data_IF_851205272905
#
_entry.id   IF_851205272905
#
_cell.length_a   1.000
_cell.length_b   1.000
_cell.length_c   1.000
_cell.angle_alpha   90.00
_cell.angle_beta   90.00
_cell.angle_gamma   90.00
#
_symmetry.space_group_name_H-M   'P 1'
#
loop_
_entity.id
_entity.type
_entity.pdbx_description
1 polymer ?
#
# COMPACT_ATOMS: atom_id res chain seq x y z
N UNK A 1 -8.59 52.74 -46.34
CA UNK A 1 -9.11 51.40 -46.33
C UNK A 1 -8.24 50.53 -45.49
N UNK A 2 -6.67 50.58 -44.84
CA UNK A 2 -5.78 49.50 -44.99
C UNK A 2 -5.62 49.94 -43.17
N UNK A 3 -5.98 50.85 -42.28
CA UNK A 3 -6.07 51.49 -41.10
C UNK A 3 -7.10 50.46 -40.01
N UNK A 4 -8.59 50.15 -40.93
CA UNK A 4 -9.16 49.33 -40.90
C UNK A 4 -9.34 47.44 -40.17
N UNK A 5 -8.55 47.09 -41.46
CA UNK A 5 -8.11 46.14 -41.47
C UNK A 5 -7.07 45.85 -40.24
N UNK A 6 -5.71 46.66 -39.87
CA UNK A 6 -5.12 46.20 -38.68
C UNK A 6 -6.30 46.38 -37.56
N UNK A 7 -6.74 46.76 -37.47
CA UNK A 7 -7.30 46.87 -36.43
C UNK A 7 -8.66 45.18 -35.67
N UNK A 8 -9.17 45.23 -36.80
CA UNK A 8 -9.92 44.16 -36.65
C UNK A 8 -8.97 42.64 -36.68
N UNK A 9 -7.62 42.56 -37.46
CA UNK A 9 -6.24 41.52 -36.68
C UNK A 9 -6.10 41.41 -35.23
N UNK A 10 -6.13 43.05 -35.34
CA UNK A 10 -5.11 43.00 -33.52
C UNK A 10 -6.26 42.79 -32.76
N UNK A 11 -7.60 42.90 -32.88
CA UNK A 11 -8.88 42.31 -31.89
C UNK A 11 -8.97 40.60 -31.80
N UNK A 12 -8.70 40.28 -33.35
CA UNK A 12 -8.57 38.81 -33.50
C UNK A 12 -8.23 38.13 -32.58
N UNK A 13 -6.29 38.98 -32.83
CA UNK A 13 -5.53 38.24 -32.34
C UNK A 13 -5.19 38.24 -31.02
N UNK A 14 -6.05 38.68 -30.32
CA UNK A 14 -6.34 39.16 -28.63
C UNK A 14 -7.64 38.65 -28.34
N UNK A 15 -8.39 37.64 -29.47
CA UNK A 15 -9.15 36.94 -28.59
C UNK A 15 -9.12 35.47 -28.56
N UNK A 16 -7.85 35.41 -29.52
CA UNK A 16 -7.69 33.85 -29.57
C UNK A 16 -6.50 33.81 -28.11
N UNK A 17 -5.81 34.60 -27.96
CA UNK A 17 -4.77 34.60 -26.79
C UNK A 17 -5.74 33.97 -25.66
N UNK A 18 -6.86 34.58 -25.44
CA UNK A 18 -7.99 34.74 -23.83
C UNK A 18 -8.15 32.89 -24.12
N UNK A 19 -8.35 32.17 -25.32
CA UNK A 19 -8.62 30.79 -25.38
C UNK A 19 -7.80 30.15 -24.80
N UNK A 20 -6.32 30.30 -25.09
CA UNK A 20 -5.66 29.66 -24.42
C UNK A 20 -5.41 29.37 -23.21
N UNK A 21 -5.84 30.28 -22.64
CA UNK A 21 -5.23 30.17 -21.00
C UNK A 21 -6.30 29.60 -20.15
N UNK A 22 -6.84 29.01 -20.88
CA UNK A 22 -8.43 28.31 -19.97
C UNK A 22 -8.26 26.90 -20.62
N UNK A 23 -8.05 26.46 -21.18
CA UNK A 23 -7.33 25.04 -21.81
C UNK A 23 -6.50 24.12 -21.00
N UNK A 24 -5.52 24.92 -19.88
CA UNK A 24 -4.41 24.45 -19.55
C UNK A 24 -5.28 23.09 -18.45
N UNK A 25 -5.29 21.99 -18.48
CA UNK A 25 -5.49 21.28 -17.54
C UNK A 25 -4.66 21.11 -16.05
N UNK A 26 -5.09 22.34 -15.28
CA UNK A 26 -4.20 22.06 -14.09
C UNK A 26 -4.57 21.11 -13.52
N UNK A 27 -3.68 20.13 -13.60
CA UNK A 27 -3.23 18.90 -12.72
C UNK A 27 -2.51 19.90 -11.51
N UNK A 28 -3.42 20.15 -10.86
CA UNK A 28 -4.05 20.13 -9.50
C UNK A 28 -4.18 18.75 -9.01
N UNK A 29 -3.00 18.39 -8.49
CA UNK A 29 -2.89 17.31 -7.80
C UNK A 29 -3.23 17.38 -6.61
N UNK A 30 -4.55 17.39 -6.31
CA UNK A 30 -5.08 17.30 -4.73
C UNK A 30 -4.54 16.29 -3.94
N UNK A 31 -3.78 16.96 -3.41
CA UNK A 31 -3.22 15.93 -2.33
C UNK A 31 -4.68 15.40 -1.98
N UNK A 32 -5.15 14.29 -1.65
CA UNK A 32 -5.59 13.66 -0.70
C UNK A 32 -5.35 13.51 0.56
N UNK A 33 -5.78 14.00 1.37
CA UNK A 33 -4.74 14.27 3.15
C UNK A 33 -5.61 13.14 3.37
N UNK A 34 -4.02 12.13 3.45
CA UNK A 34 -4.23 10.78 3.78
C UNK A 34 -4.50 10.34 5.26
N UNK A 35 -6.42 10.02 5.26
CA UNK A 35 -6.29 10.05 6.75
C UNK A 35 -5.78 8.96 7.40
N UNK A 36 -5.06 9.02 8.57
CA UNK A 36 -4.55 8.24 9.83
C UNK A 36 -5.35 7.35 10.00
N UNK A 37 -4.78 5.54 10.01
CA UNK A 37 -5.57 4.83 10.44
C UNK A 37 -4.93 4.48 11.61
N UNK A 38 -6.14 4.65 12.59
CA UNK A 38 -6.07 4.45 14.03
C UNK A 38 -5.00 3.25 14.88
N UNK A 39 -4.03 2.66 15.20
CA UNK A 39 -3.50 1.61 15.38
C UNK A 39 -4.65 0.92 16.91
N UNK A 40 -4.80 -0.14 16.71
CA UNK A 40 -5.87 -0.67 17.91
C UNK A 40 -5.12 -1.23 18.96
N UNK A 41 -5.46 -0.89 20.36
CA UNK A 41 -5.30 -0.70 21.95
C UNK A 41 -4.43 -1.97 21.90
N UNK A 42 -3.12 -2.22 22.95
CA UNK A 42 -2.22 -3.23 23.07
C UNK A 42 -3.34 -4.29 23.45
N UNK A 43 -4.35 -4.03 24.37
CA UNK A 43 -5.04 -5.49 24.93
C UNK A 43 -5.79 -6.14 23.74
N UNK A 44 -6.43 -4.93 22.77
CA UNK A 44 -7.26 -5.89 21.54
C UNK A 44 -6.17 -6.30 20.43
N UNK A 45 -4.95 -5.61 20.09
CA UNK A 45 -4.06 -6.52 19.49
C UNK A 45 -3.14 -8.25 20.35
N UNK A 46 -3.42 -8.36 21.30
CA UNK A 46 -3.02 -9.78 22.03
C UNK A 46 -3.92 -10.42 21.64
N UNK A 47 -5.52 -9.81 22.05
CA UNK A 47 -6.65 -10.64 21.95
C UNK A 47 -6.94 -10.90 20.05
N UNK A 48 -6.77 -9.93 19.19
CA UNK A 48 -6.17 -10.71 17.50
C UNK A 48 -5.28 -11.96 17.70
N UNK A 49 -4.35 -11.37 18.09
CA UNK A 49 -3.21 -12.36 18.01
C UNK A 49 -4.37 -14.20 18.90
N UNK A 50 -4.37 -14.24 19.49
CA UNK A 50 -5.12 -15.09 20.21
C UNK A 50 -6.20 -15.41 19.65
N UNK A 51 -7.25 -14.84 18.92
CA UNK A 51 -8.04 -15.76 18.08
C UNK A 51 -7.71 -15.97 16.96
N UNK A 52 -6.43 -15.14 15.96
CA UNK A 52 -5.83 -15.84 15.45
C UNK A 52 -5.30 -17.31 15.64
N UNK A 53 -4.34 -17.33 16.10
CA UNK A 53 -3.95 -18.30 17.30
C UNK A 53 -5.16 -20.00 17.18
N UNK A 54 -6.27 -18.63 17.82
CA UNK A 54 -7.25 -20.09 18.18
C UNK A 54 -7.85 -20.67 16.67
N UNK A 55 -8.34 -20.22 15.77
CA UNK A 55 -8.93 -20.04 14.55
C UNK A 55 -8.00 -21.43 13.95
N UNK A 56 -6.53 -21.11 13.89
CA UNK A 56 -5.62 -21.61 13.43
C UNK A 56 -5.20 -22.91 13.71
N UNK A 57 -5.94 -23.33 15.24
CA UNK A 57 -5.49 -24.14 15.87
C UNK A 57 -6.94 -25.35 16.06
N UNK A 58 -7.91 -24.71 15.45
CA UNK A 58 -9.35 -25.24 14.90
C UNK A 58 -9.53 -26.00 13.85
N UNK A 59 -8.64 -24.75 13.04
CA UNK A 59 -8.45 -25.67 11.65
C UNK A 59 -7.73 -27.17 11.24
N UNK A 60 -7.56 -27.81 12.77
CA UNK A 60 -6.29 -28.79 12.74
C UNK A 60 -7.12 -29.77 12.23
N UNK A 61 -8.77 -29.91 11.55
CA UNK A 61 -9.21 -30.87 11.23
C UNK A 61 -9.49 -30.93 9.79
N UNK A 62 -8.28 -30.16 8.77
CA UNK A 62 -8.80 -30.25 7.47
C UNK A 62 -9.80 -28.30 7.26
N UNK A 63 -10.27 -28.39 8.11
CA UNK A 63 -11.15 -26.94 7.52
C UNK A 63 -11.03 -26.08 7.16
N UNK A 64 -11.82 -25.41 6.09
CA UNK A 64 -11.23 -24.10 5.46
C UNK A 64 -11.43 -23.05 6.85
N UNK A 65 -10.46 -22.49 6.83
CA UNK A 65 -10.50 -20.90 7.79
C UNK A 65 -10.53 -19.51 6.98
N UNK A 66 -10.85 -18.32 7.37
CA UNK A 66 -11.01 -17.47 6.68
C UNK A 66 -10.77 -16.24 7.72
N UNK A 67 -9.81 -15.67 7.60
CA UNK A 67 -9.36 -14.81 8.52
C UNK A 67 -8.91 -13.44 7.58
N UNK A 68 -10.44 -12.27 8.43
CA UNK A 68 -10.43 -11.22 8.13
C UNK A 68 -9.62 -9.92 8.76
N UNK A 69 -8.73 -9.37 7.89
CA UNK A 69 -7.64 -8.03 9.16
C UNK A 69 -7.98 -7.05 8.49
N UNK A 70 -8.88 -5.65 9.39
CA UNK A 70 -8.64 -4.48 9.00
C UNK A 70 -7.26 -3.43 8.55
N UNK A 71 -7.36 -2.34 8.23
CA UNK A 71 -6.72 -1.19 7.85
C UNK A 71 -6.12 -0.97 9.78
N UNK A 72 -6.96 -1.02 10.50
CA UNK A 72 -6.37 -0.83 11.64
C UNK A 72 -5.13 -1.88 12.41
N UNK A 73 -6.05 -3.06 12.46
CA UNK A 73 -5.34 -4.30 13.18
C UNK A 73 -3.91 -4.83 12.10
N UNK A 74 -4.24 -4.57 11.02
CA UNK A 74 -2.62 -4.89 10.39
C UNK A 74 -1.88 -3.88 9.91
N UNK A 75 -2.57 -1.96 10.16
CA UNK A 75 -1.39 -1.42 10.87
C UNK A 75 -0.72 -1.37 12.10
N UNK A 76 -1.43 -1.82 13.09
CA UNK A 76 -1.14 -2.36 14.59
C UNK A 76 0.15 -3.52 14.57
N UNK A 77 -0.28 -4.28 13.48
CA UNK A 77 0.37 -5.74 13.70
C UNK A 77 1.34 -5.42 12.90
N UNK A 78 2.02 -4.62 11.89
CA UNK A 78 3.33 -4.11 11.23
C UNK A 78 3.85 -3.25 12.19
N UNK A 79 3.33 -2.52 12.75
CA UNK A 79 4.08 -1.58 13.75
C UNK A 79 4.88 -2.27 15.19
N UNK A 80 3.64 -3.28 15.36
CA UNK A 80 4.85 -4.29 16.23
C UNK A 80 5.96 -5.45 15.67
N UNK A 81 6.02 -5.59 14.57
CA UNK A 81 6.91 -6.61 13.56
C UNK A 81 8.25 -5.78 13.28
N UNK A 82 8.01 -4.60 12.97
CA UNK A 82 9.01 -3.70 11.92
C UNK A 82 9.86 -3.59 13.03
N UNK A 83 11.22 -4.35 12.99
CA UNK A 83 12.75 -4.49 13.39
C UNK A 83 13.09 -3.18 13.18
N UNK A 84 13.32 -2.31 14.20
CA UNK A 84 14.56 -1.51 14.09
C UNK A 84 15.71 -1.93 13.48
N UNK A 85 16.37 -1.61 12.53
CA UNK A 85 17.11 -2.27 11.81
C UNK A 85 18.27 -1.07 12.43
N UNK A 86 19.42 -1.52 12.12
CA UNK A 86 20.60 -0.66 12.49
C UNK A 86 20.83 0.68 11.36
N UNK A 87 20.71 0.29 10.00
CA UNK A 87 20.59 1.01 8.89
C UNK A 87 19.51 1.99 8.58
N UNK A 88 18.28 1.17 8.99
CA UNK A 88 16.88 2.25 8.44
C UNK A 88 15.81 2.01 9.93
N UNK A 89 15.18 3.13 10.10
CA UNK A 89 13.85 3.17 11.04
C UNK A 89 13.29 3.59 10.48
N UNK A 90 12.12 3.02 10.71
CA UNK A 90 10.81 3.25 10.19
C UNK A 90 9.99 3.39 11.45
N UNK A 91 9.49 4.42 11.08
CA UNK A 91 7.56 5.09 12.01
C UNK A 91 6.39 5.76 11.50
N UNK A 92 5.74 5.76 12.14
CA UNK A 92 4.09 6.20 11.64
C UNK A 92 3.50 5.12 10.29
N UNK A 93 4.27 4.20 10.33
CA UNK A 93 3.79 3.08 9.18
C UNK A 93 2.06 3.09 9.07
N UNK A 94 1.16 2.88 8.12
CA UNK A 94 -0.09 2.86 7.95
C UNK A 94 -0.26 1.78 6.98
N UNK A 95 -0.90 1.46 6.66
CA UNK A 95 -2.07 0.27 5.68
C UNK A 95 -2.87 0.37 5.28
N UNK A 96 -3.23 1.40 4.17
CA UNK A 96 -4.47 1.44 3.60
C UNK A 96 -5.03 0.12 2.69
N UNK A 97 -6.00 -0.21 2.44
CA UNK A 97 -6.54 -1.15 1.85
C UNK A 97 -7.82 -0.76 0.80
N UNK A 98 -7.34 -0.42 -0.43
CA UNK A 98 -7.90 -0.46 -1.68
C UNK A 98 -7.55 -0.58 -3.01
N UNK A 99 -9.46 -0.72 -3.66
CA UNK A 99 -9.27 -1.56 -5.28
C UNK A 99 -8.02 -2.67 -5.40
N UNK A 100 -8.47 -3.33 -4.43
CA UNK A 100 -7.67 -4.88 -4.37
C UNK A 100 -5.83 -4.73 -4.04
N UNK A 101 -5.88 -3.51 -3.35
CA UNK A 101 -4.53 -3.32 -3.53
C UNK A 101 -4.33 -2.84 -1.64
N UNK A 102 -2.92 -3.62 -1.38
CA UNK A 102 -2.61 -3.18 -0.36
C UNK A 102 -1.74 -1.69 -0.67
N UNK A 103 -1.68 -0.80 0.41
CA UNK A 103 -0.63 0.55 0.29
C UNK A 103 -0.27 0.87 1.66
N UNK A 104 1.11 0.66 1.78
CA UNK A 104 2.36 0.67 3.21
C UNK A 104 2.55 2.35 3.12
N UNK A 105 2.34 2.97 3.96
CA UNK A 105 2.87 4.90 3.95
C UNK A 105 3.74 5.17 5.56
N UNK A 106 4.62 5.56 5.13
CA UNK A 106 5.14 5.66 6.66
C UNK A 106 6.52 6.56 6.72
N UNK A 107 7.04 6.68 7.28
CA UNK A 107 8.57 7.78 7.57
C UNK A 107 9.61 6.68 7.81
N UNK A 108 10.55 7.09 7.09
CA UNK A 108 12.27 6.36 6.72
C UNK A 108 12.93 7.23 7.08
N UNK A 109 13.72 6.76 8.36
CA UNK A 109 15.09 7.43 8.39
C UNK A 109 16.31 6.55 7.92
N UNK A 110 16.93 6.90 7.31
CA UNK A 110 18.44 5.66 6.85
C UNK A 110 19.59 6.49 6.65
N UNK A 111 20.68 6.40 6.71
CA UNK A 111 21.94 7.35 7.03
C UNK A 111 21.83 8.53 7.20
N UNK A 112 21.01 8.97 8.15
CA UNK A 112 20.84 10.79 8.11
C UNK A 112 20.28 11.31 7.31
N UNK A 113 19.33 10.76 6.16
CA UNK A 113 17.98 10.80 5.36
C UNK A 113 17.20 10.25 6.06
N UNK A 114 16.19 11.48 5.74
CA UNK A 114 14.65 11.24 6.48
C UNK A 114 13.47 11.17 5.04
N UNK A 115 12.89 10.55 5.57
CA UNK A 115 11.71 11.19 4.27
C UNK A 115 10.50 9.83 4.41
N UNK A 116 9.44 10.39 3.28
CA UNK A 116 8.19 9.71 3.40
C UNK A 116 7.96 8.62 2.54
N UNK A 117 8.04 7.20 2.79
CA UNK A 117 8.10 6.32 2.17
C UNK A 117 6.21 5.94 1.80
N UNK A 118 5.76 5.61 1.14
CA UNK A 118 4.91 5.04 0.33
C UNK A 118 5.13 3.57 -0.24
N UNK A 119 4.09 2.71 -0.06
CA UNK A 119 4.88 1.33 -0.90
C UNK A 119 3.11 0.59 -1.33
N UNK A 120 2.86 0.32 -2.91
CA UNK A 120 2.01 -0.11 -3.31
C UNK A 120 1.60 -1.76 -2.96
N UNK A 121 1.33 -2.69 -2.97
CA UNK A 121 1.20 -3.78 -3.17
C UNK A 121 -0.02 -4.90 -3.38
N UNK A 122 0.43 -6.14 -4.29
CA UNK A 122 -0.58 -6.88 -4.83
C UNK A 122 -0.41 -7.96 -3.70
N UNK A 123 -1.59 -8.52 -3.26
CA UNK A 123 -1.62 -9.61 -2.50
C UNK A 123 -2.44 -10.49 -3.34
N UNK A 124 -1.60 -11.90 -3.49
CA UNK A 124 -2.25 -13.04 -4.24
C UNK A 124 -1.47 -14.11 -3.32
N UNK A 125 -2.31 -15.56 -3.77
CA UNK A 125 -1.59 -17.04 -3.46
C UNK A 125 -0.22 -17.37 -4.78
N UNK A 126 0.27 -18.12 -4.22
CA UNK A 126 0.93 -18.58 -5.47
C UNK A 126 0.90 -19.77 -5.69
N UNK A 127 0.64 -20.50 -6.61
CA UNK A 127 0.71 -21.86 -6.92
C UNK A 127 0.93 -22.98 -5.70
N UNK A 128 2.06 -22.77 -4.66
CA UNK A 128 2.06 -23.89 -4.27
C UNK A 128 0.90 -23.18 -2.94
N UNK A 129 0.44 -22.13 -2.74
CA UNK A 129 -0.71 -21.83 -1.72
C UNK A 129 0.03 -20.97 -0.97
N UNK A 130 1.23 -20.78 -0.78
CA UNK A 130 2.03 -19.74 -0.04
C UNK A 130 2.01 -18.29 -0.30
N UNK A 131 1.25 -17.33 0.29
CA UNK A 131 0.88 -16.26 0.68
C UNK A 131 2.64 -15.32 -1.01
N UNK A 132 2.56 -14.51 -1.49
CA UNK A 132 2.98 -13.72 -2.67
C UNK A 132 2.44 -12.50 -2.17
N UNK A 133 3.33 -11.42 -2.44
CA UNK A 133 3.74 -9.98 -2.00
C UNK A 133 4.08 -9.52 -3.59
N UNK A 134 3.52 -8.88 -3.99
CA UNK A 134 4.14 -8.17 -5.20
C UNK A 134 4.39 -6.76 -5.14
N UNK A 135 5.48 -5.29 -5.03
CA UNK A 135 5.37 -4.43 -5.32
C UNK A 135 4.86 -3.99 -6.27
N UNK A 136 3.64 -2.99 -6.64
CA UNK A 136 3.70 -2.54 -7.95
C UNK A 136 4.24 -1.00 -7.87
N UNK A 137 4.46 -0.37 -6.97
CA UNK A 137 5.30 1.23 -6.96
C UNK A 137 5.50 0.97 -5.51
N UNK A 138 6.63 1.78 -5.20
CA UNK A 138 6.77 2.71 -4.40
C UNK A 138 8.03 3.93 -4.53
N UNK A 139 7.42 4.81 -3.60
CA UNK A 139 7.86 6.44 -3.27
C UNK A 139 8.40 6.68 -2.58
N UNK A 140 9.81 7.29 -2.63
CA UNK A 140 10.61 7.43 -1.18
C UNK A 140 10.44 9.44 -1.58
N UNK A 141 9.53 10.22 -0.90
CA UNK A 141 9.98 11.58 -0.98
C UNK A 141 9.36 12.45 -2.13
N UNK A 142 8.25 11.29 -2.76
CA UNK A 142 7.13 11.71 -4.25
C UNK A 142 7.74 11.04 -5.20
N UNK A 143 9.46 10.94 -5.01
CA UNK A 143 10.37 9.97 -6.25
C UNK A 143 10.04 8.41 -6.11
N UNK A 144 9.64 8.26 -6.97
CA UNK A 144 9.61 6.31 -7.83
C UNK A 144 11.02 6.14 -7.94
N UNK A 145 10.62 4.89 -6.84
CA UNK A 145 11.62 4.04 -6.78
C UNK A 145 12.33 3.09 -7.82
N UNK A 146 13.52 2.60 -8.53
CA UNK A 146 14.08 1.95 -9.45
C UNK A 146 13.26 0.36 -9.61
N UNK A 147 12.76 0.06 -10.90
CA UNK A 147 12.31 -1.36 -10.86
C UNK A 147 13.35 -2.16 -10.12
N UNK A 148 14.82 -2.45 -10.09
CA UNK A 148 15.33 -2.87 -9.30
C UNK A 148 15.59 -2.97 -7.68
N UNK A 149 15.59 -1.82 -7.26
CA UNK A 149 14.83 -1.92 -5.72
C UNK A 149 13.59 -2.27 -5.45
N UNK A 150 12.84 -2.08 -6.38
CA UNK A 150 11.29 -2.63 -5.41
C UNK A 150 11.21 -4.59 -5.69
N UNK A 151 12.18 -4.94 -6.77
CA UNK A 151 12.40 -6.16 -6.69
C UNK A 151 12.65 -6.71 -5.75
N UNK A 152 14.29 -6.06 -5.46
CA UNK A 152 14.92 -6.12 -3.77
C UNK A 152 14.04 -6.47 -2.84
N UNK A 153 13.01 -5.71 -2.55
CA UNK A 153 12.20 -5.29 -1.62
C UNK A 153 11.16 -6.12 -1.40
N UNK A 154 10.94 -6.61 -2.79
CA UNK A 154 9.85 -7.62 -2.97
C UNK A 154 10.08 -9.22 -2.31
N UNK A 155 11.60 -9.14 -2.82
CA UNK A 155 12.36 -10.43 -2.70
C UNK A 155 11.83 -10.35 -1.07
N UNK A 156 12.74 -9.69 -0.53
CA UNK A 156 13.13 -9.61 0.96
C UNK A 156 11.79 -9.82 1.50
N UNK A 157 10.85 -9.07 1.47
CA UNK A 157 9.44 -9.27 1.80
C UNK A 157 9.07 -10.68 1.74
N UNK A 158 9.05 -11.28 0.02
CA UNK A 158 8.68 -12.64 0.71
C UNK A 158 9.03 -13.94 1.09
N UNK A 159 10.73 -13.68 0.81
CA UNK A 159 11.68 -14.55 1.77
C UNK A 159 11.06 -14.73 3.27
N UNK A 160 11.00 -13.12 4.03
CA UNK A 160 10.90 -13.32 5.46
C UNK A 160 9.33 -14.02 5.95
N UNK A 161 8.20 -13.47 4.68
CA UNK A 161 6.96 -14.84 4.75
C UNK A 161 6.87 -15.75 4.51
N UNK A 162 7.64 -16.47 3.50
CA UNK A 162 8.01 -17.78 3.45
C UNK A 162 8.63 -18.46 4.94
N UNK A 163 10.09 -17.82 5.51
CA UNK A 163 10.01 -18.59 6.61
C UNK A 163 8.70 -18.65 7.71
N UNK A 164 7.82 -17.85 7.76
CA UNK A 164 6.19 -18.37 8.46
C UNK A 164 5.38 -18.96 8.07
N UNK A 165 5.47 -18.99 6.67
CA UNK A 165 4.30 -19.69 6.16
C UNK A 165 4.47 -21.73 6.24
N UNK A 166 5.58 -22.22 6.95
CA UNK A 166 6.02 -23.48 7.46
C UNK A 166 4.62 -24.24 8.43
N UNK A 167 3.95 -23.73 8.75
CA UNK A 167 2.58 -24.20 9.58
C UNK A 167 1.89 -25.56 8.95
N UNK A 168 2.03 -25.81 7.86
CA UNK A 168 0.83 -27.13 7.38
C UNK A 168 -0.35 -26.40 6.75
N UNK A 169 -0.22 -25.03 6.16
CA UNK A 169 -1.42 -24.59 5.61
C UNK A 169 -1.48 -23.96 4.03
N UNK A 170 -1.93 -24.09 3.16
CA UNK A 170 -2.48 -23.68 2.26
C UNK A 170 -3.16 -22.49 2.24
N UNK A 171 -2.97 -21.34 1.46
CA UNK A 171 -3.43 -20.23 1.11
C UNK A 171 -4.40 -20.37 -0.29
N UNK A 172 -5.73 -20.65 -0.14
CA UNK A 172 -6.39 -20.69 -1.13
C UNK A 172 -6.99 -19.77 -1.99
N UNK A 173 -7.20 -18.51 -1.19
CA UNK A 173 -7.26 -17.08 -1.95
C UNK A 173 -6.73 -15.86 -0.57
N UNK A 174 -6.44 -15.02 -1.32
CA UNK A 174 -6.20 -13.75 -0.70
C UNK A 174 -7.24 -12.73 -1.59
N UNK A 175 -7.78 -11.91 -0.91
CA UNK A 175 -8.34 -10.71 -1.60
C UNK A 175 -8.29 -9.75 -0.59
N UNK A 176 -8.88 -8.21 -1.04
CA UNK A 176 -8.96 -7.13 -0.43
C UNK A 176 -10.44 -6.67 -0.83
N UNK A 177 -11.45 -6.63 -0.01
CA UNK A 177 -12.52 -5.98 -0.58
C UNK A 177 -12.92 -4.95 1.26
N UNK A 178 -14.17 -4.43 0.91
CA UNK A 178 -14.40 -3.32 2.22
C UNK A 178 -13.00 -3.00 3.33
N UNK A 179 -12.34 -2.78 2.58
CA UNK A 179 -10.99 -1.90 3.52
C UNK A 179 -10.93 -3.27 4.52
N UNK A 180 -10.67 -4.43 4.24
CA UNK A 180 -10.35 -6.03 4.63
C UNK A 180 -9.62 -6.65 3.55
N UNK A 181 -8.28 -7.08 4.74
CA UNK A 181 -7.71 -8.03 3.93
C UNK A 181 -8.38 -9.76 4.14
N UNK A 182 -9.00 -10.29 3.49
CA UNK A 182 -9.40 -11.28 3.98
C UNK A 182 -8.91 -12.55 2.65
N UNK A 183 -8.12 -13.58 3.94
CA UNK A 183 -7.59 -14.58 3.77
C UNK A 183 -7.76 -15.70 3.64
N UNK A 184 -8.21 -16.69 2.70
CA UNK A 184 -9.16 -18.22 3.06
C UNK A 184 -7.94 -19.18 3.30
N UNK A 185 -7.07 -20.28 4.12
CA UNK A 185 -6.34 -21.22 4.49
C UNK A 185 -6.91 -22.03 4.87
N UNK A 186 -6.37 -23.45 4.09
CA UNK A 186 -6.72 -24.74 4.48
C UNK A 186 -5.41 -25.78 5.55
N UNK A 187 -5.66 -26.28 6.55
CA UNK A 187 -4.56 -27.42 7.11
C UNK A 187 -4.47 -28.06 5.36
N UNK A 188 -2.81 -28.56 5.59
CA UNK A 188 -2.90 -30.34 4.95
C UNK A 188 -3.13 -31.01 5.84
#
# INVERSE_FOLDING_TARGET
MKTKKVKIILILSLLVASALACNLPAAVTKSEKKEVIPTIPAAEQQQLENQIASQISQAASGQQITVELTESQLTSLINSKIPATQDAQFSNIQVTLNDNQAQLSGDVVASGISGKVSISLAVSADAEGKPALTITNATLNGFSLPQSMLTNISTSINDGIKGQTGQGFIIQSMSISDHKLIITAQKL
#
